data_IF_963480438186
#
_entry.id   IF_963480438186
#
_cell.length_a   1.000
_cell.length_b   1.000
_cell.length_c   1.000
_cell.angle_alpha   90.00
_cell.angle_beta   90.00
_cell.angle_gamma   90.00
#
_symmetry.space_group_name_H-M   'P 1'
#
loop_
_entity.id
_entity.type
_entity.pdbx_description
1 polymer ?
#
# COMPACT_ATOMS: atom_id res chain seq x y z
N UNK A 1 2.09 -21.70 2.23
CA UNK A 1 3.15 -21.42 1.54
C UNK A 1 3.35 -20.44 0.49
N UNK A 2 2.47 -19.83 0.68
CA UNK A 2 2.36 -18.54 0.09
C UNK A 2 3.37 -17.36 0.40
N UNK A 3 3.42 -17.00 1.60
CA UNK A 3 4.38 -16.12 2.49
C UNK A 3 5.62 -16.57 2.80
N UNK A 4 6.46 -17.61 2.41
CA UNK A 4 7.34 -18.40 2.56
C UNK A 4 8.49 -17.60 3.70
N UNK A 5 8.69 -16.58 3.67
CA UNK A 5 9.48 -15.49 4.19
C UNK A 5 8.70 -14.89 5.69
N UNK A 6 7.46 -15.13 5.61
CA UNK A 6 7.01 -13.93 6.79
C UNK A 6 6.13 -14.92 7.86
N UNK A 7 5.21 -15.97 7.38
CA UNK A 7 4.22 -16.77 8.00
C UNK A 7 4.97 -17.60 9.05
N UNK A 8 5.91 -18.28 8.64
CA UNK A 8 6.92 -19.01 9.24
C UNK A 8 7.45 -18.49 11.03
N UNK A 9 7.71 -16.72 10.98
CA UNK A 9 8.42 -16.30 11.65
C UNK A 9 6.77 -15.53 12.74
N UNK A 10 5.92 -15.48 12.18
CA UNK A 10 4.82 -15.45 12.80
C UNK A 10 4.30 -16.36 13.11
N UNK A 11 4.20 -17.89 13.19
CA UNK A 11 3.83 -18.72 13.42
C UNK A 11 4.26 -19.16 14.81
N UNK A 12 5.42 -18.67 14.45
CA UNK A 12 6.51 -18.86 16.16
C UNK A 12 6.34 -17.76 17.27
N UNK A 13 5.84 -17.14 16.57
CA UNK A 13 5.02 -16.19 18.13
C UNK A 13 3.70 -16.54 18.41
N UNK A 14 2.83 -16.88 17.62
CA UNK A 14 1.90 -17.13 18.31
C UNK A 14 1.82 -18.80 18.67
N UNK A 15 2.48 -19.22 18.37
CA UNK A 15 2.76 -21.15 18.92
C UNK A 15 3.31 -20.72 20.34
N UNK A 16 4.53 -19.90 20.50
CA UNK A 16 5.20 -19.28 21.60
C UNK A 16 3.90 -18.53 22.78
N UNK A 17 3.06 -17.68 22.31
CA UNK A 17 2.38 -16.95 23.24
C UNK A 17 1.19 -17.95 23.70
N UNK A 18 0.50 -18.77 22.56
CA UNK A 18 -0.68 -19.94 22.90
C UNK A 18 -0.12 -20.62 24.08
N UNK A 19 1.42 -21.08 24.03
CA UNK A 19 1.74 -22.23 25.37
C UNK A 19 2.22 -21.42 26.59
N UNK A 20 2.26 -19.82 26.93
CA UNK A 20 2.41 -18.98 27.49
C UNK A 20 0.87 -18.12 28.20
N UNK A 21 0.05 -18.17 27.68
CA UNK A 21 -1.40 -17.82 27.46
C UNK A 21 -2.58 -18.76 27.28
N UNK A 22 -2.87 -20.00 27.65
CA UNK A 22 -3.34 -20.97 26.95
C UNK A 22 -4.90 -20.98 27.32
N UNK A 23 -5.26 -20.21 27.94
CA UNK A 23 -6.59 -19.76 28.65
C UNK A 23 -7.07 -18.15 27.67
N UNK A 24 -6.09 -17.43 27.20
CA UNK A 24 -6.57 -16.40 26.46
C UNK A 24 -6.92 -17.14 25.20
N UNK A 25 -8.16 -16.56 24.34
CA UNK A 25 -8.15 -16.45 23.17
C UNK A 25 -7.39 -15.39 22.11
N UNK A 26 -5.93 -16.34 21.28
CA UNK A 26 -5.53 -16.17 20.26
C UNK A 26 -6.17 -15.64 18.83
N UNK A 27 -5.89 -14.39 18.21
CA UNK A 27 -6.44 -13.56 17.11
C UNK A 27 -5.70 -13.32 16.44
N UNK A 28 -5.77 -13.69 14.89
CA UNK A 28 -4.99 -13.87 14.29
C UNK A 28 -5.78 -12.54 12.84
N UNK A 29 -5.07 -11.57 13.23
CA UNK A 29 -5.10 -10.38 11.87
C UNK A 29 -4.34 -10.63 10.86
N UNK A 30 -5.09 -10.86 9.34
CA UNK A 30 -4.38 -11.01 8.44
C UNK A 30 -4.21 -9.43 7.11
N UNK A 31 -2.85 -8.97 7.46
CA UNK A 31 -2.47 -7.97 6.30
C UNK A 31 -3.77 -8.09 4.71
N UNK A 32 -4.14 -9.28 4.31
CA UNK A 32 -4.88 -9.28 2.93
C UNK A 32 -6.29 -9.43 3.19
N UNK A 33 -6.05 -9.64 4.50
CA UNK A 33 -7.83 -10.15 4.57
C UNK A 33 -8.59 -8.73 4.36
N UNK A 34 -8.07 -7.06 4.53
CA UNK A 34 -9.27 -5.92 4.17
C UNK A 34 -9.24 -5.95 2.82
N UNK A 35 -8.69 -6.98 2.13
CA UNK A 35 -9.08 -6.69 0.48
C UNK A 35 -10.25 -7.79 -0.41
N UNK A 36 -10.26 -8.75 0.84
CA UNK A 36 -11.66 -9.90 0.77
C UNK A 36 -12.46 -9.44 0.23
N UNK A 37 -13.10 -8.32 -0.38
CA UNK A 37 -14.13 -7.44 -1.11
C UNK A 37 -13.82 -7.16 -2.57
N UNK A 38 -12.58 -8.12 -2.73
CA UNK A 38 -12.37 -7.08 -4.83
C UNK A 38 -12.70 -8.39 -5.12
N UNK A 39 -13.76 -7.87 -6.23
CA UNK A 39 -14.04 -8.65 -7.11
C UNK A 39 -13.26 -9.53 -7.94
N UNK A 40 -13.85 -10.58 -9.15
CA UNK A 40 -12.83 -11.37 -9.63
C UNK A 40 -12.35 -11.02 -10.85
N UNK A 41 -12.60 -9.86 -11.22
CA UNK A 41 -11.68 -8.80 -12.61
C UNK A 41 -10.80 -8.13 -11.97
N UNK A 42 -10.55 -7.68 -10.64
CA UNK A 42 -9.54 -6.75 -9.62
C UNK A 42 -8.44 -7.70 -9.39
N UNK A 43 -8.99 -9.23 -9.19
CA UNK A 43 -7.49 -10.24 -8.26
C UNK A 43 -7.12 -11.24 -9.31
N UNK A 44 -8.05 -11.88 -10.50
CA UNK A 44 -7.59 -12.53 -11.45
C UNK A 44 -6.68 -12.06 -12.52
N UNK A 45 -5.39 -12.59 -12.69
CA UNK A 45 -4.63 -12.27 -13.73
C UNK A 45 -5.05 -13.45 -14.76
N UNK A 46 -5.07 -11.97 -16.12
CA UNK A 46 -5.35 -12.83 -17.84
C UNK A 46 -3.89 -13.59 -17.69
N UNK A 47 -3.95 -14.93 -17.51
CA UNK A 47 -3.29 -15.85 -17.51
C UNK A 47 -3.97 -17.00 -17.97
N UNK A 48 -3.50 -18.06 -18.29
CA UNK A 48 -4.32 -19.47 -18.65
C UNK A 48 -4.99 -19.68 -16.93
N UNK A 49 -6.39 -19.61 -16.97
CA UNK A 49 -7.15 -19.92 -15.53
C UNK A 49 -6.68 -21.23 -14.94
N UNK A 50 -6.04 -21.98 -15.34
CA UNK A 50 -5.37 -22.70 -13.82
C UNK A 50 -4.43 -22.37 -13.43
N UNK A 51 -3.60 -21.43 -13.25
CA UNK A 51 -3.21 -20.29 -12.59
C UNK A 51 -3.94 -19.80 -11.59
N UNK A 52 -4.88 -19.70 -11.49
CA UNK A 52 -5.58 -19.25 -10.44
C UNK A 52 -6.54 -20.43 -10.08
N UNK A 53 -7.30 -21.60 -10.86
CA UNK A 53 -7.98 -22.80 -10.17
C UNK A 53 -6.94 -23.63 -9.40
N UNK A 54 -5.97 -23.99 -10.03
CA UNK A 54 -4.98 -24.75 -9.63
C UNK A 54 -4.09 -24.29 -8.66
N UNK A 55 -3.33 -23.36 -9.11
CA UNK A 55 -2.00 -22.95 -8.62
C UNK A 55 -2.17 -22.06 -7.49
N UNK A 56 -3.89 -21.07 -7.32
CA UNK A 56 -4.12 -20.29 -6.60
C UNK A 56 -3.24 -18.26 -6.93
N UNK A 57 -2.67 -18.38 -8.28
CA UNK A 57 -2.68 -17.60 -8.36
C UNK A 57 -3.30 -16.29 -8.52
N UNK A 58 -3.30 -15.40 -7.70
CA UNK A 58 -4.44 -13.97 -7.98
C UNK A 58 -3.48 -12.79 -6.66
N UNK A 59 -4.19 -11.60 -7.72
CA UNK A 59 -3.86 -10.63 -6.57
C UNK A 59 -4.51 -10.99 -5.06
N UNK A 60 -3.63 -10.39 -4.09
CA UNK A 60 -3.85 -10.33 -2.67
C UNK A 60 -4.30 -9.36 -1.75
N UNK A 61 -3.22 -8.37 -2.46
CA UNK A 61 -2.85 -6.75 -1.48
C UNK A 61 -2.74 -6.98 0.17
N UNK A 62 -1.59 -6.56 0.19
CA UNK A 62 -1.10 -6.41 1.46
C UNK A 62 -0.80 -5.12 2.58
N UNK A 63 -0.64 -4.58 3.38
CA UNK A 63 -0.90 -3.20 4.26
C UNK A 63 -2.38 -2.81 4.60
N UNK A 64 -3.05 -4.51 4.37
CA UNK A 64 -4.63 -4.35 4.86
C UNK A 64 -4.96 -3.43 6.32
N UNK A 65 -4.13 -3.50 7.60
CA UNK A 65 -4.69 -3.35 8.58
C UNK A 65 -4.16 -1.54 8.50
N UNK A 66 -3.10 -1.19 7.83
CA UNK A 66 -2.73 0.24 7.66
C UNK A 66 -3.84 0.97 6.85
N UNK A 67 -4.15 0.19 5.75
CA UNK A 67 -5.13 1.11 4.43
C UNK A 67 -6.53 0.96 5.21
N UNK A 68 -7.34 0.19 6.22
CA UNK A 68 -8.22 0.09 6.87
C UNK A 68 -8.71 0.75 7.73
N UNK A 69 -7.16 1.06 8.72
CA UNK A 69 -7.14 2.02 9.62
C UNK A 69 -7.49 3.42 8.95
N UNK A 70 -6.28 3.86 8.17
CA UNK A 70 -6.73 5.06 7.78
C UNK A 70 -7.86 5.49 7.13
N UNK A 71 -8.39 4.34 6.15
CA UNK A 71 -10.16 4.68 5.64
C UNK A 71 -11.03 4.92 6.48
N UNK A 72 -11.16 4.17 7.84
CA UNK A 72 -11.97 4.60 8.62
C UNK A 72 -11.72 5.83 9.01
N UNK A 73 -10.32 6.21 9.95
CA UNK A 73 -10.16 7.38 10.59
C UNK A 73 -10.16 8.19 9.36
N UNK A 74 -10.37 8.45 7.67
CA UNK A 74 -10.55 9.59 7.30
C UNK A 74 -12.21 9.57 7.01
N UNK A 75 -12.66 8.98 7.09
CA UNK A 75 -14.25 8.99 6.84
C UNK A 75 -14.77 9.47 8.38
N UNK A 76 -14.10 9.32 9.21
CA UNK A 76 -14.44 9.86 11.04
C UNK A 76 -14.05 11.71 10.66
N UNK A 77 -13.07 11.89 10.02
CA UNK A 77 -12.20 12.99 10.02
C UNK A 77 -12.83 14.01 8.97
N UNK A 78 -13.41 13.35 7.83
CA UNK A 78 -14.36 13.66 6.76
C UNK A 78 -15.61 14.23 7.29
N UNK A 79 -16.04 13.92 8.13
CA UNK A 79 -17.75 13.25 8.62
C UNK A 79 -18.68 12.89 7.49
N UNK A 80 -18.26 11.85 6.68
CA UNK A 80 -18.55 11.17 5.46
C UNK A 80 -18.83 9.86 6.31
N UNK A 81 -20.36 9.34 6.27
CA UNK A 81 -20.44 7.89 6.66
C UNK A 81 -19.39 6.79 6.37
N UNK A 82 -18.56 6.16 6.75
CA UNK A 82 -17.83 4.94 6.25
C UNK A 82 -18.68 4.27 4.88
N UNK A 83 -19.74 3.94 5.28
CA UNK A 83 -20.78 2.89 4.22
C UNK A 83 -20.90 3.77 3.12
N UNK A 84 -20.69 5.09 2.34
CA UNK A 84 -20.46 5.83 1.71
C UNK A 84 -19.35 6.46 1.33
N UNK A 85 -18.14 6.32 1.96
CA UNK A 85 -16.86 6.80 1.68
C UNK A 85 -16.18 5.98 1.23
N UNK A 86 -15.40 6.78 -0.10
CA UNK A 86 -14.56 6.09 -0.93
C UNK A 86 -13.73 6.71 -1.06
N UNK A 87 -12.06 6.42 -1.01
CA UNK A 87 -10.85 7.19 -1.23
C UNK A 87 -10.10 5.81 -1.90
N UNK A 88 -8.98 6.52 -2.00
CA UNK A 88 -7.82 6.21 -2.41
C UNK A 88 -6.53 6.18 -1.54
N UNK A 89 -6.06 5.46 -1.31
CA UNK A 89 -5.07 5.24 -0.08
C UNK A 89 -3.68 4.98 -0.55
N UNK A 90 -2.57 5.86 0.40
CA UNK A 90 -0.97 5.63 -0.58
C UNK A 90 -0.35 5.39 1.07
N UNK A 91 -0.28 3.81 1.26
CA UNK A 91 0.87 3.42 2.55
C UNK A 91 2.15 3.89 1.83
N UNK A 92 2.67 4.79 2.60
CA UNK A 92 4.02 5.27 1.47
C UNK A 92 5.52 4.88 2.36
N UNK A 93 5.93 4.10 2.51
CA UNK A 93 6.99 3.80 3.38
C UNK A 93 8.08 2.49 3.18
N UNK A 94 9.13 1.76 4.05
CA UNK A 94 10.21 0.83 3.35
C UNK A 94 9.19 0.36 2.11
N UNK A 95 7.76 -0.46 2.03
CA UNK A 95 7.11 -0.73 1.13
C UNK A 95 6.04 0.18 0.71
N UNK A 96 5.67 -0.12 -0.46
CA UNK A 96 4.83 1.32 -1.06
C UNK A 96 3.56 0.24 -1.23
N UNK A 97 2.57 0.92 -1.15
CA UNK A 97 1.11 0.28 -1.65
C UNK A 97 -0.24 1.26 -1.95
N UNK A 98 -0.40 0.75 -3.19
CA UNK A 98 -1.67 2.12 -2.96
C UNK A 98 -2.97 1.19 -3.02
N UNK A 99 -4.22 1.54 -2.56
CA UNK A 99 -5.53 0.83 -2.19
C UNK A 99 -6.56 1.97 -2.63
N UNK A 100 -7.75 1.17 -3.40
CA UNK A 100 -8.86 1.76 -3.43
C UNK A 100 -9.97 1.02 -2.51
N UNK A 101 -10.73 1.81 -2.30
CA UNK A 101 -11.53 1.57 -0.82
C UNK A 101 -13.18 2.66 -1.48
N UNK A 102 -14.17 1.14 -0.89
CA UNK A 102 -15.45 1.93 -0.50
C UNK A 102 -15.88 1.43 0.70
N UNK A 103 -16.66 1.85 1.28
CA UNK A 103 -17.95 1.09 2.43
C UNK A 103 -16.76 0.90 3.58
N UNK A 104 -15.14 1.51 3.35
CA UNK A 104 -14.50 0.23 4.56
C UNK A 104 -14.03 -0.42 4.06
N UNK A 105 -13.81 -1.16 2.88
CA UNK A 105 -13.19 -2.52 2.46
C UNK A 105 -12.48 -1.95 1.10
N UNK A 106 -11.27 -3.11 0.90
CA UNK A 106 -10.13 -2.86 -0.11
C UNK A 106 -10.61 -3.27 -1.45
N UNK A 107 -11.22 -2.26 -2.57
CA UNK A 107 -11.77 -3.14 -3.79
C UNK A 107 -10.86 -3.46 -4.61
N UNK A 108 -9.41 -2.40 -4.73
CA UNK A 108 -8.43 -3.00 -5.73
C UNK A 108 -7.36 -2.27 -4.87
N UNK A 109 -5.75 -2.93 -4.88
CA UNK A 109 -4.63 -2.28 -4.70
C UNK A 109 -3.12 -2.75 -5.78
N UNK A 110 -2.75 -2.50 -5.41
CA UNK A 110 -1.06 -1.93 -6.23
C UNK A 110 -0.41 -3.17 -5.86
N UNK A 111 -0.31 -3.90 -4.90
CA UNK A 111 0.34 -5.03 -4.76
C UNK A 111 -0.42 -6.31 -5.41
N UNK A 112 0.46 -7.23 -5.66
CA UNK A 112 -0.15 -8.47 -6.29
C UNK A 112 -0.33 -10.00 -5.59
N UNK A 113 0.63 -11.13 -6.00
CA UNK A 113 0.58 -12.26 -5.65
C UNK A 113 1.19 -11.70 -4.46
N UNK A 114 2.97 -11.33 -4.63
CA UNK A 114 3.69 -11.45 -3.67
C UNK A 114 3.86 -9.50 -3.53
N UNK A 115 4.98 -9.02 -3.41
CA UNK A 115 5.07 -7.68 -2.57
C UNK A 115 5.93 -6.59 -3.53
N UNK A 116 6.25 -7.06 -4.83
CA UNK A 116 7.68 -6.36 -5.57
C UNK A 116 6.64 -5.92 -6.38
N UNK A 117 5.18 -6.18 -7.27
CA UNK A 117 4.57 -5.71 -8.45
C UNK A 117 3.92 -4.28 -7.55
N UNK A 118 3.59 -3.44 -8.66
CA UNK A 118 3.11 -2.05 -7.90
C UNK A 118 4.19 -1.13 -7.87
N UNK A 119 4.23 0.07 -7.07
CA UNK A 119 5.12 1.36 -7.46
C UNK A 119 6.77 0.65 -7.13
N UNK A 120 7.65 1.75 -7.50
CA UNK A 120 8.88 1.01 -7.07
C UNK A 120 9.45 1.33 -5.79
N UNK A 121 10.26 0.62 -4.52
CA UNK A 121 10.36 0.82 -3.16
C UNK A 121 11.68 1.17 -2.95
N UNK A 122 11.87 1.27 -2.03
CA UNK A 122 13.46 1.23 -1.31
C UNK A 122 14.31 0.74 -2.10
N UNK A 123 13.91 -0.46 -2.46
CA UNK A 123 14.77 -1.69 -2.88
C UNK A 123 14.28 -2.54 -3.90
N UNK A 124 12.60 -2.63 -3.86
CA UNK A 124 12.14 -3.37 -4.74
C UNK A 124 11.71 -2.76 -5.94
N UNK A 125 11.71 -3.25 -7.18
CA UNK A 125 11.70 -3.02 -8.78
C UNK A 125 10.18 -2.47 -8.79
N UNK A 126 9.11 -2.30 -7.98
CA UNK A 126 7.85 -1.89 -8.65
C UNK A 126 7.56 -3.17 -10.17
N UNK A 127 6.22 -2.62 -11.05
CA UNK A 127 5.99 -3.07 -11.81
C UNK A 127 7.22 -3.17 -12.89
N UNK A 128 7.62 -4.65 -13.78
CA UNK A 128 8.68 -4.62 -14.31
C UNK A 128 7.84 -5.57 -15.55
N UNK A 129 8.32 -5.40 -16.91
CA UNK A 129 7.89 -6.02 -18.13
C UNK A 129 8.10 -7.63 -17.33
N UNK A 130 7.44 -8.64 -17.82
CA UNK A 130 7.57 -10.08 -17.79
C UNK A 130 8.68 -10.14 -18.48
N UNK A 131 8.41 -9.57 -20.17
CA UNK A 131 9.66 -10.22 -20.95
C UNK A 131 11.15 -9.74 -20.32
N UNK A 132 11.52 -8.64 -19.80
CA UNK A 132 12.78 -8.49 -19.23
C UNK A 132 13.24 -9.23 -18.36
N UNK A 133 11.97 -9.90 -17.63
CA UNK A 133 12.44 -10.66 -16.80
C UNK A 133 12.95 -12.30 -17.27
N UNK A 134 12.37 -12.56 -18.20
CA UNK A 134 12.54 -13.70 -19.22
C UNK A 134 14.11 -13.33 -19.89
N UNK A 135 14.08 -12.51 -20.19
CA UNK A 135 15.84 -11.95 -21.13
C UNK A 135 16.62 -12.02 -20.23
N UNK A 136 16.39 -11.81 -19.10
CA UNK A 136 17.38 -11.94 -17.96
C UNK A 136 18.09 -13.15 -17.64
N UNK A 137 16.71 -14.28 -17.69
CA UNK A 137 16.95 -15.67 -17.58
C UNK A 137 17.87 -16.50 -18.54
N UNK A 138 17.32 -16.04 -19.74
CA UNK A 138 17.24 -16.84 -21.20
C UNK A 138 18.22 -16.51 -21.64
N UNK A 139 18.69 -14.91 -21.70
CA UNK A 139 20.01 -14.53 -22.97
C UNK A 139 20.80 -13.96 -21.96
N UNK A 140 20.73 -13.47 -20.75
CA UNK A 140 21.82 -13.01 -20.13
C UNK A 140 22.03 -13.98 -18.42
N UNK A 141 21.88 -15.10 -18.29
CA UNK A 141 22.27 -16.14 -17.84
C UNK A 141 22.00 -15.81 -16.40
N UNK A 142 20.91 -15.08 -16.15
CA UNK A 142 20.43 -14.68 -14.53
C UNK A 142 19.68 -16.21 -14.06
N UNK A 143 20.08 -16.60 -12.93
CA UNK A 143 19.93 -17.90 -12.12
C UNK A 143 18.30 -16.95 -11.68
N UNK A 144 16.86 -17.81 -11.15
CA UNK A 144 15.78 -17.31 -10.61
C UNK A 144 15.89 -16.88 -9.36
N UNK A 145 17.17 -17.32 -8.64
CA UNK A 145 17.37 -16.98 -7.37
C UNK A 145 18.14 -15.37 -7.47
N UNK A 146 18.81 -15.22 -8.71
CA UNK A 146 19.63 -13.97 -9.05
C UNK A 146 18.39 -12.87 -9.57
N UNK A 147 17.48 -13.37 -10.23
CA UNK A 147 16.57 -12.29 -10.46
C UNK A 147 15.52 -12.15 -9.37
N UNK A 148 15.72 -13.24 -7.91
CA UNK A 148 14.44 -12.76 -7.03
C UNK A 148 14.94 -11.89 -6.39
N UNK A 149 16.76 -12.22 -6.14
CA UNK A 149 17.69 -11.04 -5.40
C UNK A 149 17.54 -9.54 -6.25
N UNK A 150 17.32 -9.08 -7.11
CA UNK A 150 17.39 -8.01 -8.22
C UNK A 150 16.56 -7.32 -8.12
N UNK A 151 15.28 -8.07 -7.98
CA UNK A 151 13.86 -7.06 -8.07
C UNK A 151 13.48 -7.00 -6.76
N UNK A 152 14.09 -7.60 -5.48
CA UNK A 152 13.28 -7.46 -4.34
C UNK A 152 14.55 -6.75 -3.53
N UNK A 153 15.45 -6.74 -3.80
CA UNK A 153 17.17 -6.26 -2.88
C UNK A 153 17.44 -5.30 -3.62
N UNK A 154 17.87 -5.18 -5.21
CA UNK A 154 19.23 -4.16 -5.89
C UNK A 154 18.25 -3.18 -6.84
N UNK A 155 17.06 -3.07 -6.69
CA UNK A 155 15.92 -2.44 -7.39
C UNK A 155 15.92 -0.90 -6.72
N UNK A 156 14.37 -0.43 -7.28
CA UNK A 156 13.67 0.74 -6.94
C UNK A 156 14.80 2.13 -6.73
N UNK A 157 14.55 3.08 -5.62
CA UNK A 157 15.28 3.86 -5.40
C UNK A 157 16.58 3.82 -5.04
N UNK A 158 16.91 2.33 -4.42
CA UNK A 158 18.56 2.12 -4.87
C UNK A 158 19.10 2.09 -6.03
N UNK A 159 18.57 1.19 -6.43
CA UNK A 159 18.81 0.40 -7.76
C UNK A 159 19.04 1.92 -9.09
N UNK A 160 18.10 2.45 -8.60
CA UNK A 160 18.13 3.69 -10.21
C UNK A 160 19.10 5.01 -9.16
N UNK A 161 19.15 5.52 -8.11
CA UNK A 161 19.67 6.02 -7.58
C UNK A 161 21.24 5.69 -7.44
N UNK A 162 21.87 4.73 -7.09
CA UNK A 162 22.96 4.52 -7.13
C UNK A 162 23.52 4.66 -5.52
N UNK A 163 22.67 5.07 -4.38
CA UNK A 163 22.99 5.85 -3.26
C UNK A 163 22.23 5.40 -2.00
N UNK A 164 20.74 5.49 -2.29
CA UNK A 164 20.22 4.31 -0.75
C UNK A 164 18.63 3.98 -0.99
N UNK A 165 18.46 3.20 -0.42
CA UNK A 165 16.94 3.11 -0.04
C UNK A 165 16.29 4.03 0.67
N UNK A 166 16.70 4.81 1.08
CA UNK A 166 15.90 6.08 2.28
C UNK A 166 15.56 7.16 1.33
N UNK A 167 14.18 7.20 1.10
CA UNK A 167 13.98 8.52 0.45
C UNK A 167 14.19 9.80 0.86
N UNK A 168 14.56 10.04 2.08
CA UNK A 168 15.39 11.41 2.67
C UNK A 168 16.78 11.36 2.19
N UNK A 169 17.28 10.52 1.60
CA UNK A 169 18.99 10.61 1.31
C UNK A 169 18.93 10.67 -0.13
N UNK A 170 17.64 9.92 -0.98
CA UNK A 170 17.52 10.57 -2.01
C UNK A 170 17.10 12.32 -2.12
N UNK A 171 16.48 12.67 -1.22
CA UNK A 171 15.47 13.92 -1.69
C UNK A 171 17.09 15.03 -1.22
N UNK A 172 17.51 14.82 -0.61
CA UNK A 172 19.03 15.65 -0.23
C UNK A 172 19.91 15.30 -1.17
N UNK A 173 20.40 14.55 -1.98
CA UNK A 173 21.37 14.22 -3.45
C UNK A 173 20.34 14.73 -4.42
N UNK A 174 19.08 14.80 -4.26
CA UNK A 174 18.10 15.19 -5.41
C UNK A 174 18.78 17.12 -5.52
N UNK A 175 18.42 17.43 -4.71
CA UNK A 175 18.80 19.07 -3.79
C UNK A 175 20.42 19.61 -4.07
N UNK A 176 21.11 18.40 -3.65
CA UNK A 176 22.37 18.35 -4.52
C UNK A 176 22.76 18.41 -6.32
N UNK A 177 21.86 18.54 -7.11
CA UNK A 177 21.50 18.38 -8.07
C UNK A 177 22.27 17.09 -8.99
N UNK A 178 21.91 16.04 -7.87
CA UNK A 178 22.04 14.30 -8.31
C UNK A 178 21.63 14.17 -9.27
N UNK A 179 21.65 13.52 -10.63
CA UNK A 179 21.09 13.44 -11.49
C UNK A 179 20.19 11.94 -11.43
N UNK A 180 20.79 10.74 -10.86
CA UNK A 180 20.33 9.71 -10.99
C UNK A 180 19.37 9.72 -9.76
N UNK A 181 19.74 10.22 -8.42
CA UNK A 181 18.56 10.88 -7.49
C UNK A 181 17.23 11.32 -7.74
N UNK A 182 17.45 12.38 -8.76
CA UNK A 182 16.28 13.62 -9.04
C UNK A 182 15.30 12.22 -10.19
N UNK A 183 16.28 10.90 -11.46
CA UNK A 183 15.47 10.26 -11.85
C UNK A 183 14.49 9.16 -10.93
N UNK A 184 15.15 8.85 -9.49
CA UNK A 184 14.56 7.65 -8.94
C UNK A 184 13.02 8.53 -8.25
N UNK A 185 13.37 9.70 -7.91
CA UNK A 185 12.03 10.62 -7.46
C UNK A 185 10.77 10.43 -8.38
N UNK A 186 11.98 11.26 -9.62
CA UNK A 186 10.51 11.28 -10.94
C UNK A 186 10.09 10.12 -10.98
N UNK A 187 10.62 8.95 -11.11
CA UNK A 187 10.14 7.69 -11.53
C UNK A 187 9.29 6.65 -10.09
N UNK A 188 9.52 7.16 -9.05
CA UNK A 188 8.66 7.01 -8.06
C UNK A 188 7.15 7.42 -7.83
N UNK A 189 7.39 9.22 -8.08
CA UNK A 189 6.26 9.94 -7.84
C UNK A 189 5.37 9.50 -8.88
N UNK A 190 5.84 9.12 -10.32
CA UNK A 190 4.92 8.80 -11.48
C UNK A 190 4.38 7.88 -11.42
N UNK A 191 5.09 6.53 -11.34
CA UNK A 191 4.63 5.79 -10.75
C UNK A 191 3.44 5.12 -9.54
N UNK A 192 3.52 6.14 -8.48
CA UNK A 192 2.38 6.42 -7.68
C UNK A 192 1.45 7.25 -7.98
N UNK A 193 1.63 7.79 -8.87
CA UNK A 193 0.73 8.94 -9.95
C UNK A 193 -0.55 8.16 -10.73
N UNK A 194 0.59 6.92 -11.52
CA UNK A 194 0.00 5.94 -12.53
C UNK A 194 -1.20 5.01 -11.94
N UNK A 195 -0.91 4.88 -10.60
CA UNK A 195 -1.55 3.97 -9.51
C UNK A 195 -3.09 4.52 -8.96
N UNK A 196 -3.08 5.23 -8.32
CA UNK A 196 -3.88 6.41 -8.65
C UNK A 196 -4.67 6.29 -9.72
N UNK A 197 -4.28 7.11 -10.73
CA UNK A 197 -5.25 7.03 -11.77
C UNK A 197 -5.50 5.54 -12.35
N UNK A 198 -4.72 4.58 -11.87
CA UNK A 198 -5.39 3.33 -12.50
C UNK A 198 -6.60 2.77 -11.65
N UNK A 199 -6.13 2.77 -10.31
CA UNK A 199 -7.19 2.78 -9.53
C UNK A 199 -8.41 3.32 -8.72
N UNK A 200 -8.88 4.63 -9.76
CA UNK A 200 -9.93 5.21 -9.32
C UNK A 200 -11.17 5.04 -9.98
N UNK A 201 -11.20 4.04 -11.36
CA UNK A 201 -12.04 3.45 -12.02
C UNK A 201 -12.43 2.61 -10.95
N UNK A 202 -11.98 1.75 -9.74
CA UNK A 202 -12.40 1.17 -8.71
C UNK A 202 -13.59 1.36 -7.30
N UNK A 203 -13.25 3.07 -7.80
CA UNK A 203 -14.45 3.57 -6.92
C UNK A 203 -15.81 4.05 -7.23
N UNK A 204 -16.37 3.22 -8.22
CA UNK A 204 -17.69 3.50 -8.63
C UNK A 204 -17.88 5.34 -9.29
N UNK A 205 -17.10 5.49 -9.63
CA UNK A 205 -17.01 7.11 -9.89
C UNK A 205 -17.11 8.39 -9.39
N UNK A 206 -16.97 7.84 -8.21
CA UNK A 206 -16.66 9.19 -7.17
C UNK A 206 -15.25 8.92 -6.83
N UNK A 207 -14.44 10.23 -5.87
CA UNK A 207 -13.21 9.86 -5.35
C UNK A 207 -13.73 10.49 -3.85
N UNK A 208 -13.79 10.57 -2.65
CA UNK A 208 -13.97 11.69 -1.95
C UNK A 208 -13.01 11.70 -1.14
N UNK A 209 -11.65 11.41 -0.64
CA UNK A 209 -10.38 11.20 -0.39
C UNK A 209 -9.42 10.60 -1.24
N UNK A 210 -8.17 11.63 -0.77
CA UNK A 210 -6.68 10.73 -1.09
C UNK A 210 -6.20 10.90 -0.03
N UNK A 211 -5.42 9.72 0.63
CA UNK A 211 -4.79 9.67 1.98
C UNK A 211 -3.77 9.12 1.62
N UNK A 212 -2.41 10.09 1.87
CA UNK A 212 -1.26 9.99 2.50
C UNK A 212 -1.07 9.19 4.25
N UNK A 213 -0.05 7.93 4.14
CA UNK A 213 0.12 7.30 5.50
C UNK A 213 1.52 6.75 5.17
N UNK A 214 2.00 6.38 6.45
CA UNK A 214 3.16 5.64 6.72
C UNK A 214 4.19 6.72 6.39
N UNK A 215 5.55 6.01 7.23
CA UNK A 215 6.64 6.59 7.56
C UNK A 215 6.73 8.16 6.42
N UNK A 216 6.91 7.60 4.75
CA UNK A 216 7.00 8.23 4.13
C UNK A 216 5.88 9.58 3.39
N UNK A 217 4.71 8.81 3.72
CA UNK A 217 3.66 9.43 3.53
C UNK A 217 3.20 10.89 4.60
N UNK A 218 3.57 10.18 5.55
CA UNK A 218 3.17 11.35 6.75
C UNK A 218 4.16 12.54 6.82
N UNK A 219 5.70 11.69 6.91
CA UNK A 219 6.79 12.99 6.80
C UNK A 219 7.17 13.78 5.88
N UNK A 220 6.99 13.46 4.63
CA UNK A 220 7.33 14.12 3.33
C UNK A 220 6.47 14.88 2.80
N UNK A 221 6.48 16.13 3.08
CA UNK A 221 5.56 17.37 1.85
C UNK A 221 6.04 17.42 0.87
N UNK A 222 7.25 17.21 0.67
CA UNK A 222 7.96 17.29 -0.76
C UNK A 222 7.45 16.30 -1.79
N UNK A 223 7.79 14.68 -0.87
CA UNK A 223 6.77 13.62 -1.83
C UNK A 223 5.30 13.76 -1.88
N UNK A 224 4.43 14.50 -1.20
CA UNK A 224 3.12 14.93 -1.33
C UNK A 224 3.10 15.91 -2.68
N UNK A 225 3.88 16.79 -2.66
CA UNK A 225 3.63 17.63 -3.54
C UNK A 225 3.87 16.74 -5.13
N UNK A 226 5.19 16.25 -4.79
CA UNK A 226 5.23 15.36 -6.44
C UNK A 226 4.23 14.40 -6.84
N UNK A 227 3.66 14.12 -6.09
CA UNK A 227 2.55 13.27 -6.39
C UNK A 227 1.31 13.65 -6.61
N UNK A 228 1.14 14.37 -5.80
CA UNK A 228 -0.04 15.57 -6.11
C UNK A 228 -0.17 16.32 -7.61
N UNK A 229 1.13 16.59 -7.99
CA UNK A 229 1.30 17.09 -9.59
C UNK A 229 0.64 16.37 -10.80
N UNK A 230 -0.23 17.15 -11.14
CA UNK A 230 -0.70 16.25 -12.72
C UNK A 230 -2.16 15.88 -12.26
N UNK A 231 -2.69 15.06 -10.97
CA UNK A 231 -3.52 14.85 -10.61
C UNK A 231 -5.08 15.85 -10.86
N UNK A 232 -4.45 17.09 -11.11
CA UNK A 232 -5.84 17.72 -11.29
C UNK A 232 -7.31 17.46 -12.02
N UNK A 233 -6.63 16.39 -12.99
CA UNK A 233 -7.92 15.99 -14.01
C UNK A 233 -9.17 14.95 -13.02
N UNK A 234 -8.12 14.45 -11.65
CA UNK A 234 -9.30 13.90 -10.89
C UNK A 234 -9.85 15.06 -9.64
N UNK A 235 -9.91 16.44 -10.17
CA UNK A 235 -9.71 17.26 -9.03
C UNK A 235 -9.28 17.42 -7.61
N UNK A 236 -8.43 16.81 -7.42
CA UNK A 236 -6.83 16.44 -6.69
C UNK A 236 -6.57 18.20 -6.83
N UNK A 237 -6.61 19.04 -5.99
CA UNK A 237 -5.94 19.96 -5.59
C UNK A 237 -5.12 20.35 -4.47
N UNK A 238 -3.85 20.69 -4.43
CA UNK A 238 -2.95 20.44 -2.80
C UNK A 238 -2.96 21.40 -2.81
N UNK A 239 -3.20 22.12 -1.37
CA UNK A 239 -2.63 23.35 -1.48
C UNK A 239 -0.89 23.10 -0.69
N UNK A 240 -0.43 23.98 -0.87
CA UNK A 240 1.46 23.66 -0.66
C UNK A 240 1.74 24.46 0.82
N UNK A 241 1.20 25.27 1.52
CA UNK A 241 1.08 25.81 2.49
C UNK A 241 0.45 24.88 3.56
N UNK A 242 -0.42 24.21 3.60
CA UNK A 242 -0.58 23.33 4.64
C UNK A 242 0.13 21.68 4.36
N UNK A 243 0.32 21.59 3.51
CA UNK A 243 1.27 20.70 3.02
C UNK A 243 2.40 20.91 3.81
N UNK A 244 2.76 22.05 3.47
CA UNK A 244 4.16 21.74 4.30
C UNK A 244 4.38 22.46 5.74
N UNK A 245 3.38 23.09 5.94
CA UNK A 245 3.03 23.15 8.03
C UNK A 245 2.04 21.92 8.58
N UNK A 246 1.85 21.07 7.90
CA UNK A 246 1.28 19.49 7.95
C UNK A 246 2.23 18.86 9.18
N UNK A 247 2.04 18.99 10.46
CA UNK A 247 3.11 17.91 11.45
C UNK A 247 2.19 16.75 12.23
N UNK A 248 0.71 16.27 11.94
CA UNK A 248 0.19 15.38 12.46
C UNK A 248 -1.22 15.76 11.45
N UNK A 249 -2.24 14.52 11.97
CA UNK A 249 -3.34 14.32 10.77
C UNK A 249 -3.81 15.66 10.41
N UNK A 250 -4.09 15.77 8.96
CA UNK A 250 -4.60 17.02 8.65
C UNK A 250 -5.50 17.10 7.33
N UNK A 251 -5.80 17.93 6.94
CA UNK A 251 -6.92 18.26 5.27
C UNK A 251 -5.44 19.27 5.07
N UNK A 252 -4.73 18.90 3.66
CA UNK A 252 -3.89 19.29 3.04
C UNK A 252 -4.67 19.98 1.21
N UNK A 253 -5.52 19.75 1.41
CA UNK A 253 -6.01 20.11 -0.13
C UNK A 253 -6.72 21.29 -0.19
N UNK A 254 -6.58 22.04 -1.06
CA UNK A 254 -7.33 23.24 -1.43
C UNK A 254 -8.65 23.41 -1.17
N UNK A 255 -8.88 24.42 -0.89
CA UNK A 255 -10.69 25.30 -0.63
C UNK A 255 -10.88 24.55 -2.24
N UNK A 256 -10.64 24.73 -3.32
CA UNK A 256 -11.44 24.30 -4.62
C UNK A 256 -11.48 22.68 -5.10
N UNK A 257 -10.15 22.43 -4.35
CA UNK A 257 -10.24 20.67 -4.56
C UNK A 257 -11.50 19.91 -4.49
N UNK A 258 -12.00 18.95 -5.75
CA UNK A 258 -13.50 18.56 -5.31
C UNK A 258 -13.08 17.01 -4.45
N UNK A 259 -11.56 16.43 -4.35
CA UNK A 259 -11.31 15.57 -3.54
C UNK A 259 -10.45 15.77 -2.24
N UNK A 260 -10.76 15.70 -1.38
CA UNK A 260 -9.99 15.71 0.01
C UNK A 260 -8.69 15.19 -0.09
N UNK A 261 -7.89 15.81 0.33
CA UNK A 261 -6.16 15.27 0.46
C UNK A 261 -6.20 15.49 1.82
N UNK A 262 -5.92 14.06 2.57
CA UNK A 262 -5.63 13.82 3.75
C UNK A 262 -4.10 13.53 4.19
N UNK A 263 -3.51 13.66 5.18
CA UNK A 263 -2.57 12.77 5.84
C UNK A 263 -2.99 12.10 7.17
N UNK A 264 -2.98 11.18 7.23
CA UNK A 264 -3.52 10.47 8.57
C UNK A 264 -2.27 9.60 8.94
N UNK A 265 -1.46 9.32 10.25
CA UNK A 265 -0.51 8.49 10.71
C UNK A 265 -1.45 6.89 10.82
N UNK A 266 -0.90 6.08 10.63
CA UNK A 266 -1.50 4.68 10.38
C UNK A 266 -1.16 4.24 11.97
N UNK A 267 -2.02 3.55 12.60
CA UNK A 267 -2.12 2.98 13.95
C UNK A 267 -2.53 1.47 13.37
N UNK A 268 -1.46 0.57 13.36
CA UNK A 268 -2.07 -0.80 12.52
C UNK A 268 -2.16 -1.63 14.16
N UNK A 269 -1.34 -1.75 15.21
CA UNK A 269 -1.72 -2.01 16.32
C UNK A 269 -2.70 -1.81 17.07
N UNK A 270 -3.31 -0.38 16.79
CA UNK A 270 -4.92 -0.52 17.21
C UNK A 270 -5.94 -1.09 16.53
N UNK A 271 -5.47 -0.83 14.91
CA UNK A 271 -6.76 -1.56 13.86
C UNK A 271 -6.30 -3.21 14.50
N UNK A 272 -5.30 -4.12 14.82
CA UNK A 272 -5.50 -5.37 15.08
C UNK A 272 -6.35 -5.49 16.77
N UNK A 273 -6.20 -4.54 17.74
CA UNK A 273 -6.99 -4.12 18.50
C UNK A 273 -8.35 -4.54 18.87
N UNK A 274 -9.18 -3.18 17.53
CA UNK A 274 -10.69 -3.03 17.36
C UNK A 274 -10.81 -4.43 16.73
N UNK A 275 -9.73 -4.69 15.53
CA UNK A 275 -10.19 -6.49 14.89
C UNK A 275 -10.31 -7.80 16.32
N UNK A 276 -9.57 -7.14 17.15
CA UNK A 276 -10.26 -8.55 18.10
C UNK A 276 -11.32 -8.30 19.34
N UNK A 277 -11.19 -7.52 19.67
CA UNK A 277 -12.38 -7.12 20.11
C UNK A 277 -13.76 -7.01 20.13
N UNK A 278 -13.78 -6.75 18.35
CA UNK A 278 -14.93 -6.97 17.39
C UNK A 278 -15.02 -8.84 17.74
N UNK A 279 -14.14 -9.47 17.36
CA UNK A 279 -14.34 -11.17 17.24
C UNK A 279 -14.94 -11.83 18.69
N UNK A 280 -13.63 -10.70 19.73
CA UNK A 280 -14.19 -11.30 20.93
C UNK A 280 -15.84 -11.39 21.69
N UNK A 281 -16.49 -10.12 21.51
CA UNK A 281 -18.14 -9.48 21.41
C UNK A 281 -18.31 -10.28 20.55
N UNK A 282 -18.48 -10.63 19.14
CA UNK A 282 -19.41 -11.88 18.47
C UNK A 282 -19.09 -13.09 18.77
N UNK A 283 -18.29 -13.75 19.61
CA UNK A 283 -18.26 -15.11 19.87
C UNK A 283 -18.96 -14.85 21.15
N UNK A 284 -18.41 -13.95 22.14
CA UNK A 284 -19.62 -13.84 23.16
C UNK A 284 -21.16 -13.55 22.87
N UNK A 285 -21.40 -12.80 21.88
CA UNK A 285 -22.91 -13.29 21.43
C UNK A 285 -23.26 -14.57 21.20
N UNK A 286 -22.77 -14.98 20.40
CA UNK A 286 -23.32 -16.42 20.18
C UNK A 286 -23.02 -17.30 20.72
N UNK A 287 -22.38 -17.65 22.07
CA UNK A 287 -22.45 -18.62 23.51
C UNK A 287 -23.34 -17.99 24.10
N UNK A 288 -24.11 -16.97 24.21
CA UNK A 288 -25.33 -16.42 24.61
C UNK A 288 -26.93 -16.18 24.01
N UNK A 289 -26.54 -16.86 22.71
CA UNK A 289 -27.68 -17.39 22.25
C UNK A 289 -28.48 -18.30 21.80
#
# INVERSE_FOLDING_TARGET
>A
PLAPLHNPACLLGVEAEQSRLPDIPHIASFDTAYYSGMKEEAYIYALDYKCYEELGYRKFGYHGASHKYVNIRAAEFTGIDLSDFRSISCHIGGGVTIAASIGGMGVDTSLGYGTVCGAPMGTRSGDVDPEVILQLITRDGYSPKAVKELIYKKSGLLGISGISSDLRDILNAAEDNNPRAKLALNIFTLSIRRYIAALAPSLDGRMDALIFTAGIGENSAATRSMICRGLEIFGIRLDEKLNADCREEAVISAADSIVKILVIPTDEEMMMGIETEEILNNLNRRTNA
#
